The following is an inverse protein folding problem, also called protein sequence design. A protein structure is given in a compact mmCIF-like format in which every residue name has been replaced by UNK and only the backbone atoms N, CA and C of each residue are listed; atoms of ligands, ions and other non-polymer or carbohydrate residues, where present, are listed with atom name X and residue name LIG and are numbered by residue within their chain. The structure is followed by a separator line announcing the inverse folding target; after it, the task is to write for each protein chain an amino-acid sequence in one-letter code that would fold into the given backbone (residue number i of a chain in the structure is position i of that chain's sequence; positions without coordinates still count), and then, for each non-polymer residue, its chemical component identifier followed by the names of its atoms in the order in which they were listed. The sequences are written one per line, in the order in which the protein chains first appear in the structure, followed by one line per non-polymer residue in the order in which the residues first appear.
data_IF_907153968149
#
_entry.id   IF_907153968149
#
_cell.length_a   1.000
_cell.length_b   1.000
_cell.length_c   1.000
_cell.angle_alpha   90.00
_cell.angle_beta   90.00
_cell.angle_gamma   90.00
#
_symmetry.space_group_name_H-M   'P 1'
#
loop_
_entity.id
_entity.type
_entity.pdbx_description
1 polymer ?
#
# COMPACT_ATOMS: atom_id res chain seq x y z
N UNK A 1 -23.08 -1.73 -0.78
CA UNK A 1 -22.45 -1.03 -0.60
C UNK A 1 -22.33 0.69 -0.29
N UNK A 2 -22.25 1.51 0.53
CA UNK A 2 -22.38 3.09 0.28
C UNK A 2 -21.31 3.17 -0.32
N UNK A 3 -21.21 4.55 -1.28
CA UNK A 3 -19.67 4.99 -1.33
C UNK A 3 -18.54 5.34 -0.06
N UNK A 4 -18.94 5.54 0.83
CA UNK A 4 -18.57 5.70 2.01
C UNK A 4 -17.50 4.64 2.51
N UNK A 5 -18.66 3.48 2.68
CA UNK A 5 -18.35 2.18 3.14
C UNK A 5 -17.14 1.76 2.59
N UNK A 6 -17.02 2.05 0.82
CA UNK A 6 -15.96 1.38 0.33
C UNK A 6 -14.78 2.27 0.35
N UNK A 7 -14.74 3.44 0.32
CA UNK A 7 -13.42 4.49 0.65
C UNK A 7 -13.06 4.17 1.85
N UNK A 8 -13.70 3.80 2.97
CA UNK A 8 -13.03 3.05 4.49
C UNK A 8 -12.34 2.11 4.17
N UNK A 9 -13.07 0.94 3.63
CA UNK A 9 -12.22 0.01 3.11
C UNK A 9 -11.41 -0.27 2.63
N UNK A 10 -10.64 0.70 1.45
CA UNK A 10 -9.89 1.16 0.69
C UNK A 10 -8.67 1.67 1.82
N UNK A 11 -9.18 2.77 2.27
CA UNK A 11 -8.28 3.29 3.44
C UNK A 11 -7.72 2.68 4.15
N UNK A 12 -8.41 1.65 4.71
CA UNK A 12 -7.67 0.35 5.71
C UNK A 12 -7.23 -0.22 4.71
N UNK A 13 -7.03 -0.31 3.70
CA UNK A 13 -6.34 -1.59 3.22
C UNK A 13 -4.69 -0.79 3.01
N UNK A 14 -5.05 0.44 2.68
CA UNK A 14 -3.72 1.12 2.66
C UNK A 14 -2.97 1.45 3.74
N UNK A 15 -3.91 1.92 5.02
CA UNK A 15 -3.09 1.63 5.94
C UNK A 15 -2.83 0.61 6.70
N UNK A 16 -2.69 -0.64 6.15
CA UNK A 16 -2.78 -2.09 6.74
C UNK A 16 -1.73 -2.41 5.83
N UNK A 17 -0.93 -1.76 4.94
CA UNK A 17 -0.23 -2.12 3.87
C UNK A 17 1.38 -1.16 4.70
N UNK A 18 0.64 -0.28 4.62
CA UNK A 18 1.85 1.00 5.53
C UNK A 18 2.10 -0.34 6.44
N UNK A 19 1.73 -0.21 6.93
CA UNK A 19 1.81 -0.88 9.00
C UNK A 19 2.69 -2.08 8.86
N UNK A 20 1.95 -3.21 7.79
CA UNK A 20 2.66 -4.21 7.65
C UNK A 20 4.00 -3.96 7.39
N UNK A 21 4.36 -3.11 6.50
CA UNK A 21 6.01 -2.97 5.86
C UNK A 21 6.93 -2.66 6.63
N UNK A 22 5.86 -1.51 7.91
CA UNK A 22 6.59 -0.78 8.67
C UNK A 22 6.86 -1.74 9.62
N UNK A 23 6.33 -3.14 10.20
CA UNK A 23 6.43 -3.80 10.95
C UNK A 23 7.53 -4.80 10.45
N UNK A 24 7.35 -5.31 9.13
CA UNK A 24 8.46 -6.11 8.68
C UNK A 24 9.88 -5.47 8.31
N UNK A 25 9.59 -4.31 7.94
CA UNK A 25 10.89 -3.56 8.53
C UNK A 25 11.72 -3.26 9.65
N UNK A 26 11.17 -2.87 10.52
CA UNK A 26 11.75 -2.89 12.09
C UNK A 26 12.18 -4.40 12.38
N UNK A 27 11.86 -5.30 12.10
CA UNK A 27 12.13 -6.98 12.34
C UNK A 27 13.20 -7.21 11.74
N UNK A 28 13.13 -6.46 10.44
CA UNK A 28 14.23 -7.17 9.64
C UNK A 28 15.46 -6.46 10.05
N UNK A 29 15.56 -5.35 10.48
CA UNK A 29 16.84 -4.47 10.65
C UNK A 29 17.06 -4.91 12.29
N UNK A 30 15.95 -5.23 13.38
CA UNK A 30 16.39 -5.49 14.38
C UNK A 30 16.81 -6.66 14.25
N UNK A 31 17.00 -7.82 13.36
CA UNK A 31 17.48 -9.32 13.36
C UNK A 31 18.88 -9.13 12.66
N UNK A 32 19.04 -8.19 12.14
CA UNK A 32 20.67 -8.03 11.43
C UNK A 32 21.67 -6.90 12.65
N UNK A 33 20.74 -6.71 13.86
CA UNK A 33 21.52 -5.63 14.69
C UNK A 33 21.32 -4.42 14.55
N UNK A 34 20.61 -3.85 13.91
CA UNK A 34 20.37 -2.32 13.98
C UNK A 34 19.56 -2.13 14.94
N UNK A 35 18.83 -1.29 15.22
CA UNK A 35 18.21 -0.15 16.49
C UNK A 35 16.76 -0.03 16.04
N UNK A 36 16.33 -1.03 15.12
CA UNK A 36 14.91 -1.04 14.17
C UNK A 36 14.47 0.12 13.45
N UNK A 37 14.86 1.42 13.96
CA UNK A 37 14.16 2.85 13.67
C UNK A 37 14.25 2.77 12.22
N UNK A 38 15.67 2.45 11.14
CA UNK A 38 15.94 2.37 9.86
C UNK A 38 15.59 1.33 9.09
N UNK A 39 15.19 0.29 9.99
CA UNK A 39 14.72 -0.56 8.99
C UNK A 39 12.97 -0.26 9.38
N UNK A 40 11.99 0.12 9.89
CA UNK A 40 10.84 0.50 10.50
C UNK A 40 10.66 1.61 8.98
N UNK A 41 11.25 3.12 8.95
CA UNK A 41 11.86 3.84 8.13
C UNK A 41 10.95 3.42 6.67
N UNK A 42 12.71 2.52 6.47
CA UNK A 42 12.54 1.88 5.22
C UNK A 42 11.36 0.75 4.63
N UNK A 43 11.04 0.14 5.29
CA UNK A 43 9.54 -0.85 5.32
C UNK A 43 8.17 0.60 4.98
N UNK A 44 8.12 1.46 6.16
CA UNK A 44 7.65 2.81 5.73
C UNK A 44 7.93 3.46 4.53
N UNK A 45 8.69 3.28 3.94
CA UNK A 45 9.17 4.24 2.11
C UNK A 45 8.53 2.81 1.46
N UNK A 46 8.93 1.92 1.43
CA UNK A 46 8.43 1.03 0.54
C UNK A 46 6.86 0.36 1.05
N UNK A 47 6.50 0.24 1.66
CA UNK A 47 5.08 -0.08 1.94
C UNK A 47 4.56 1.35 1.19
N UNK A 48 4.48 2.40 1.80
CA UNK A 48 3.98 3.55 0.70
C UNK A 48 3.90 3.49 -0.88
N UNK A 49 5.52 3.06 -1.16
CA UNK A 49 5.57 3.05 -2.22
C UNK A 49 5.06 1.47 -3.17
N UNK A 50 4.48 0.93 -2.67
CA UNK A 50 3.64 -0.88 -3.02
C UNK A 50 2.71 -0.17 -3.31
N UNK A 51 1.77 0.36 -1.77
CA UNK A 51 0.52 1.06 -2.48
C UNK A 51 0.25 2.35 -3.19
N UNK A 52 1.52 3.19 -3.62
CA UNK A 52 0.96 4.15 -4.16
C UNK A 52 1.40 3.56 -6.17
N UNK A 53 2.17 2.54 -6.59
CA UNK A 53 2.08 1.61 -7.23
C UNK A 53 0.72 0.90 -7.55
N UNK A 54 0.56 0.33 -6.77
CA UNK A 54 -1.01 -0.59 -6.95
C UNK A 54 -2.52 0.33 -7.20
N UNK A 55 -2.64 1.52 -6.52
CA UNK A 55 -2.69 2.06 -6.86
C UNK A 55 -3.43 3.29 -8.51
N UNK A 56 -2.29 3.72 -8.49
CA UNK A 56 -2.15 3.97 -9.90
C UNK A 56 -2.17 3.04 -11.38
N UNK A 57 -1.69 1.55 -10.97
CA UNK A 57 -2.20 0.30 -11.98
C UNK A 57 -3.55 -0.09 -11.78
N UNK A 58 -4.21 -0.24 -10.64
CA UNK A 58 -5.82 0.04 -10.59
C UNK A 58 -6.48 0.79 -11.75
N UNK A 59 -5.92 1.91 -11.49
CA UNK A 59 -6.66 3.32 -12.23
C UNK A 59 -6.00 2.86 -14.21
N UNK A 60 -4.89 2.47 -14.32
CA UNK A 60 -4.98 2.32 -15.64
C UNK A 60 -5.73 0.98 -16.41
N UNK A 61 -6.05 0.14 -15.44
CA UNK A 61 -6.95 -1.47 -15.53
C UNK A 61 -8.69 -0.46 -15.57
N UNK A 62 -9.51 0.03 -15.14
CA UNK A 62 -10.30 0.98 -14.91
C UNK A 62 -10.38 1.54 -16.57
N UNK A 63 -9.77 2.50 -16.58
CA UNK A 63 -9.53 2.98 -17.82
C UNK A 63 -9.88 2.39 -19.32
N UNK A 64 -9.01 1.07 -19.45
CA UNK A 64 -8.67 0.27 -20.18
C UNK A 64 -10.34 -0.80 -20.18
N UNK A 65 -10.55 -1.07 -19.16
CA UNK A 65 -12.29 -1.56 -19.14
C UNK A 65 -13.33 -0.33 -19.15
N UNK A 66 -13.03 0.84 -19.33
CA UNK A 66 -14.09 2.02 -19.82
C UNK A 66 -14.16 2.25 -20.93
N UNK A 67 -12.61 2.31 -21.65
CA UNK A 67 -12.45 2.44 -22.98
C UNK A 67 -13.16 0.71 -23.77
N UNK A 68 -13.17 -0.14 -23.39
CA UNK A 68 -13.93 -1.79 -23.73
C UNK A 68 -15.20 -2.02 -23.91
N UNK A 69 -15.96 -1.18 -22.53
CA UNK A 69 -17.06 -1.12 -22.38
C UNK A 69 -18.03 -0.15 -23.01
N UNK A 70 -17.41 0.68 -23.84
CA UNK A 70 -18.14 1.69 -24.82
C UNK A 70 -17.99 1.68 -26.06
N UNK A 71 -17.51 0.20 -26.33
CA UNK A 71 -17.57 0.08 -27.91
C UNK A 71 -18.67 -1.27 -27.70
#
# INVERSE_FOLDING_TARGET
MSVEESMALEFLGITLNIVAFTIVGYLVDKHFGGNGFVGALAGFVLGFAVTVYYAFKLIKIMEKLSEKGVS
#
